data_IF_325690907178
#
_entry.id   IF_325690907178
#
_cell.length_a   1.000
_cell.length_b   1.000
_cell.length_c   1.000
_cell.angle_alpha   90.00
_cell.angle_beta   90.00
_cell.angle_gamma   90.00
#
_symmetry.space_group_name_H-M   'P 1'
#
loop_
_entity.id
_entity.type
_entity.pdbx_description
1 polymer ?
#
# COMPACT_ATOMS: atom_id res chain seq x y z
N UNK A 1 -5.00 -67.56 28.70
CA UNK A 1 -3.92 -66.55 28.44
C UNK A 1 -3.62 -65.72 27.37
N UNK A 2 -4.41 -64.42 26.60
CA UNK A 2 -3.97 -63.83 25.88
C UNK A 2 -4.06 -62.47 26.20
N UNK A 3 -3.30 -61.20 25.29
CA UNK A 3 -3.19 -60.46 25.87
C UNK A 3 -4.60 -59.34 25.57
N UNK A 4 -4.24 -58.15 26.89
CA UNK A 4 -5.66 -56.97 26.31
C UNK A 4 -4.85 -55.86 25.99
N UNK A 5 -4.93 -54.91 24.83
CA UNK A 5 -5.62 -53.76 25.07
C UNK A 5 -5.88 -53.33 23.69
N UNK A 6 -7.34 -52.38 23.80
CA UNK A 6 -6.97 -51.14 22.92
C UNK A 6 -7.27 -50.10 23.56
N UNK A 7 -6.85 -48.76 23.19
CA UNK A 7 -7.17 -47.39 23.17
C UNK A 7 -8.50 -47.58 22.94
N UNK A 8 -9.24 -46.29 24.14
CA UNK A 8 -10.16 -46.32 23.69
C UNK A 8 -10.54 -44.45 24.34
N UNK A 9 -11.39 -43.73 23.32
CA UNK A 9 -11.10 -42.43 23.74
C UNK A 9 -12.68 -42.07 23.52
N UNK A 10 -13.49 -41.37 24.34
CA UNK A 10 -14.51 -40.60 25.05
C UNK A 10 -14.36 -39.49 26.12
N UNK A 11 -15.29 -38.63 25.49
CA UNK A 11 -15.41 -36.35 26.20
C UNK A 11 -16.04 -37.07 27.20
N UNK A 12 -15.74 -36.42 28.13
CA UNK A 12 -17.22 -35.48 28.60
C UNK A 12 -16.59 -34.27 29.48
N UNK A 13 -17.74 -33.36 29.22
CA UNK A 13 -17.66 -31.86 30.16
C UNK A 13 -17.31 -31.49 31.35
N UNK A 14 -18.10 -30.99 32.78
CA UNK A 14 -17.49 -29.91 32.79
C UNK A 14 -17.15 -29.46 33.83
N UNK A 15 -16.69 -28.18 34.34
CA UNK A 15 -17.23 -27.32 35.14
C UNK A 15 -16.61 -25.85 35.11
N UNK A 16 -17.20 -24.63 35.59
CA UNK A 16 -16.62 -23.19 35.39
C UNK A 16 -16.14 -22.89 36.69
N UNK A 17 -15.48 -22.25 36.50
CA UNK A 17 -14.66 -21.06 37.16
C UNK A 17 -14.32 -19.66 36.65
N UNK A 18 -14.89 -19.05 36.23
CA UNK A 18 -15.51 -17.92 37.44
C UNK A 18 -14.07 -16.95 37.74
N UNK A 19 -14.31 -15.29 36.72
CA UNK A 19 -13.15 -14.43 36.86
C UNK A 19 -13.44 -14.18 37.80
N UNK A 20 -11.95 -13.83 38.42
CA UNK A 20 -12.30 -12.99 40.17
C UNK A 20 -11.27 -11.81 39.49
N UNK A 21 -12.31 -10.76 39.67
CA UNK A 21 -11.61 -9.52 39.50
C UNK A 21 -11.67 -8.90 40.44
N UNK A 22 -10.60 -8.84 41.48
CA UNK A 22 -9.68 -8.13 42.50
C UNK A 22 -8.51 -8.77 42.52
N UNK A 23 -7.42 -8.20 41.84
CA UNK A 23 -5.99 -8.67 42.06
C UNK A 23 -5.31 -6.59 41.91
N UNK A 24 -4.98 -6.35 42.84
CA UNK A 24 -4.45 -4.86 43.13
C UNK A 24 -3.18 -4.80 42.57
N UNK A 25 -3.36 -3.49 41.56
CA UNK A 25 -2.05 -3.08 40.80
C UNK A 25 -1.80 -2.22 41.65
N UNK A 26 -0.46 -2.77 42.39
CA UNK A 26 0.87 -2.39 42.73
C UNK A 26 1.72 -2.33 42.13
N UNK A 27 1.95 -0.54 42.29
CA UNK A 27 2.96 0.05 41.38
C UNK A 27 4.69 0.22 41.07
N UNK A 28 5.41 0.07 40.46
CA UNK A 28 6.83 0.65 39.85
C UNK A 28 7.51 -0.80 39.28
N UNK A 29 7.26 -0.72 37.76
CA UNK A 29 8.72 -0.87 37.52
C UNK A 29 8.97 0.39 36.49
N UNK A 30 9.93 0.81 36.51
CA UNK A 30 10.57 2.09 35.35
C UNK A 30 11.08 1.36 34.58
N UNK A 31 10.47 1.19 33.55
CA UNK A 31 11.26 1.07 32.40
C UNK A 31 11.06 2.02 31.48
N UNK A 32 11.51 3.13 31.60
CA UNK A 32 11.60 4.23 30.05
C UNK A 32 13.03 4.13 29.92
N UNK A 33 12.32 3.07 28.75
CA UNK A 33 14.19 2.96 28.10
C UNK A 33 13.68 2.72 26.51
N UNK A 34 13.56 3.78 25.22
CA UNK A 34 13.63 2.96 24.25
C UNK A 34 12.66 2.13 23.48
N UNK A 35 11.15 2.23 23.17
CA UNK A 35 10.29 1.78 22.45
C UNK A 35 9.87 2.88 21.52
N UNK A 36 11.60 3.30 20.41
CA UNK A 36 11.01 4.06 19.28
C UNK A 36 9.35 3.72 18.75
N UNK A 37 8.54 5.08 18.66
CA UNK A 37 7.36 5.43 18.29
C UNK A 37 7.95 4.87 17.07
N UNK A 38 7.10 3.74 16.73
CA UNK A 38 6.87 3.54 15.23
C UNK A 38 5.64 4.36 14.76
N UNK A 39 5.98 5.41 14.02
CA UNK A 39 4.76 6.53 13.51
C UNK A 39 4.45 5.48 12.60
N UNK A 40 3.09 5.92 12.80
CA UNK A 40 1.78 5.14 12.04
C UNK A 40 2.53 5.74 10.34
N UNK A 41 1.82 4.96 9.38
CA UNK A 41 1.84 4.90 7.95
C UNK A 41 1.46 6.37 7.83
N UNK A 42 2.33 7.42 7.20
CA UNK A 42 1.38 8.49 7.09
C UNK A 42 0.80 8.56 5.41
N UNK A 43 0.02 8.36 5.33
CA UNK A 43 -1.19 8.75 4.30
C UNK A 43 -1.08 10.57 4.04
N UNK A 44 -0.86 10.58 2.50
CA UNK A 44 -0.98 12.23 2.08
C UNK A 44 -1.87 11.74 0.62
N UNK A 45 -3.24 12.22 0.12
CA UNK A 45 -3.59 12.19 -0.71
C UNK A 45 -4.02 13.47 -1.57
N UNK A 46 -4.05 13.52 -2.77
CA UNK A 46 -3.65 14.83 -3.57
C UNK A 46 -5.12 14.88 -4.20
N UNK A 47 -5.61 16.11 -3.82
CA UNK A 47 -7.11 16.70 -3.96
C UNK A 47 -7.08 17.69 -5.11
N UNK A 48 -8.05 18.38 -5.36
CA UNK A 48 -8.36 19.72 -5.82
C UNK A 48 -7.45 21.02 -5.61
N UNK A 49 -7.72 20.74 -4.17
CA UNK A 49 -6.74 21.96 -3.49
C UNK A 49 -5.29 21.80 -3.65
N UNK A 50 -4.62 20.54 -3.77
CA UNK A 50 -3.12 21.03 -4.35
C UNK A 50 -2.86 21.59 -5.53
N UNK A 51 -2.23 22.94 -5.17
CA UNK A 51 -2.57 22.92 -7.01
C UNK A 51 -1.27 23.10 -7.55
N UNK A 52 -0.54 21.96 -7.48
CA UNK A 52 0.87 20.99 -7.77
C UNK A 52 0.15 20.23 -9.12
N UNK A 53 -1.05 19.68 -8.71
CA UNK A 53 -1.24 18.42 -9.10
C UNK A 53 -2.55 18.48 -9.91
N UNK A 54 -2.77 18.74 -11.52
CA UNK A 54 -3.53 19.19 -12.30
C UNK A 54 -4.40 18.22 -13.17
N UNK A 55 -4.17 16.86 -12.50
CA UNK A 55 -4.13 16.17 -13.35
C UNK A 55 -5.67 14.82 -12.76
N UNK A 56 -6.25 13.65 -13.14
CA UNK A 56 -7.36 12.42 -12.78
C UNK A 56 -7.19 11.49 -13.40
N UNK A 57 -7.06 10.51 -13.21
CA UNK A 57 -7.18 9.26 -13.80
C UNK A 57 -8.67 8.45 -13.64
N UNK A 58 -8.97 8.31 -14.95
CA UNK A 58 -10.03 6.85 -14.98
C UNK A 58 -9.34 5.54 -14.59
N UNK A 59 -9.12 5.40 -13.04
CA UNK A 59 -8.51 4.35 -12.74
C UNK A 59 -9.17 2.84 -12.57
N UNK A 60 -10.03 2.62 -13.31
CA UNK A 60 -10.54 1.68 -13.53
C UNK A 60 -10.35 0.89 -14.27
N UNK A 61 -9.51 1.70 -15.51
CA UNK A 61 -8.89 0.98 -17.39
C UNK A 61 -7.86 1.45 -17.76
N UNK A 62 -6.65 1.37 -16.94
CA UNK A 62 -5.40 0.82 -17.51
C UNK A 62 -5.70 0.50 -18.97
N UNK A 63 -4.77 1.51 -19.58
CA UNK A 63 -4.65 1.48 -21.24
C UNK A 63 -2.95 0.05 -21.47
N UNK A 64 -1.74 0.30 -21.23
CA UNK A 64 -0.50 0.01 -20.78
C UNK A 64 0.32 0.52 -20.30
N UNK A 65 1.60 -0.17 -20.23
CA UNK A 65 3.14 0.50 -19.90
C UNK A 65 3.83 1.19 -20.04
N UNK A 66 3.33 2.19 -20.42
CA UNK A 66 4.70 3.18 -21.04
C UNK A 66 5.62 2.41 -22.05
N UNK A 67 6.03 2.66 -23.21
CA UNK A 67 7.05 2.30 -23.90
C UNK A 67 6.92 0.69 -24.14
N UNK A 68 5.58 0.10 -23.80
CA UNK A 68 5.59 -1.26 -24.36
C UNK A 68 4.12 -1.07 -25.82
N UNK A 69 4.52 -2.10 -26.12
CA UNK A 69 3.19 -2.21 -27.39
C UNK A 69 1.59 -2.99 -27.05
N UNK A 70 2.64 -4.00 -25.87
CA UNK A 70 1.56 -4.72 -25.95
C UNK A 70 1.75 -5.04 -24.07
N UNK A 71 0.35 -5.11 -23.22
CA UNK A 71 0.90 -5.33 -21.62
C UNK A 71 -0.51 -6.18 -21.54
N UNK A 72 -0.44 -6.79 -20.29
CA UNK A 72 -1.65 -7.93 -19.82
C UNK A 72 -2.74 -6.70 -18.78
N UNK A 73 -2.35 -5.54 -18.69
CA UNK A 73 -2.88 -4.23 -17.94
C UNK A 73 -3.98 -3.91 -18.54
N UNK A 74 -4.34 -4.26 -19.77
CA UNK A 74 -5.60 -3.52 -20.59
C UNK A 74 -6.81 -3.56 -20.11
N UNK A 75 -7.22 -2.43 -20.03
CA UNK A 75 -8.62 -2.53 -19.05
C UNK A 75 -8.40 -3.10 -17.60
N UNK A 76 -7.33 -3.22 -16.60
CA UNK A 76 -6.90 -3.50 -15.58
C UNK A 76 -7.87 -2.27 -14.64
N UNK A 77 -8.21 -2.46 -13.18
CA UNK A 77 -7.77 -1.30 -12.81
C UNK A 77 -6.58 -0.90 -12.21
N UNK A 78 -6.48 0.11 -11.27
CA UNK A 78 -5.39 0.51 -10.50
C UNK A 78 -5.01 -0.28 -9.71
N UNK A 79 -5.37 -0.79 -8.80
CA UNK A 79 -5.09 -2.33 -7.97
C UNK A 79 -4.35 -3.16 -8.59
N UNK A 80 -4.89 -3.67 -10.04
CA UNK A 80 -4.16 -4.62 -10.39
C UNK A 80 -2.96 -4.44 -10.89
N UNK A 81 -2.54 -3.00 -11.46
CA UNK A 81 -1.24 -2.48 -12.19
C UNK A 81 -0.46 -2.36 -10.84
N UNK A 82 -0.76 -1.93 -9.57
CA UNK A 82 0.15 -1.37 -8.30
C UNK A 82 0.26 -3.34 -8.40
N UNK A 83 -0.05 -4.11 -8.16
CA UNK A 83 0.00 -5.20 -7.69
C UNK A 83 1.07 -6.17 -8.96
N UNK A 84 0.59 -6.07 -10.24
CA UNK A 84 1.63 -6.19 -11.10
C UNK A 84 3.45 -5.47 -11.13
N UNK A 85 3.02 -4.02 -10.96
CA UNK A 85 4.41 -3.47 -10.70
C UNK A 85 5.17 -3.74 -9.16
N UNK A 86 3.97 -4.03 -8.35
CA UNK A 86 5.14 -4.72 -6.98
C UNK A 86 5.32 -6.28 -7.35
N UNK A 87 4.76 -7.22 -8.05
CA UNK A 87 5.42 -8.36 -8.01
C UNK A 87 6.87 -8.06 -9.18
N UNK A 88 6.68 -7.26 -10.31
CA UNK A 88 7.64 -7.01 -11.33
C UNK A 88 9.10 -6.58 -10.64
N UNK A 89 8.56 -5.44 -9.49
CA UNK A 89 9.74 -5.51 -8.80
C UNK A 89 10.18 -5.98 -7.37
N UNK A 90 9.81 -6.99 -7.43
CA UNK A 90 10.18 -7.50 -5.76
C UNK A 90 11.53 -8.27 -6.37
N UNK A 91 12.52 -8.25 -4.94
CA UNK A 91 14.04 -7.82 -4.80
C UNK A 91 14.77 -7.20 -5.38
N UNK A 92 14.10 -5.74 -6.14
CA UNK A 92 14.77 -4.72 -6.78
C UNK A 92 15.76 -4.08 -5.45
N UNK A 93 16.87 -3.90 -5.48
CA UNK A 93 17.80 -3.97 -4.23
C UNK A 93 18.10 -2.66 -4.20
N UNK A 94 18.12 -1.49 -3.23
CA UNK A 94 17.78 -0.28 -2.95
C UNK A 94 19.23 -0.03 -2.23
N UNK A 95 20.17 0.58 -2.46
CA UNK A 95 21.48 0.84 -1.57
C UNK A 95 22.16 1.76 -0.83
N UNK A 96 20.83 2.51 -0.14
CA UNK A 96 20.90 3.65 0.58
C UNK A 96 21.32 4.70 0.06
N UNK A 97 21.41 5.09 -1.32
CA UNK A 97 21.46 6.22 -2.10
C UNK A 97 19.98 6.33 -2.48
N UNK A 98 19.93 7.78 -2.35
CA UNK A 98 17.73 8.06 -2.93
C UNK A 98 18.04 7.37 -4.23
N UNK A 99 16.92 6.37 -4.30
CA UNK A 99 16.89 5.58 -5.26
C UNK A 99 15.16 5.92 -5.32
N UNK A 100 14.59 4.77 -6.48
CA UNK A 100 13.28 4.43 -7.13
C UNK A 100 13.51 3.41 -7.87
N UNK A 101 12.39 2.59 -7.77
CA UNK A 101 11.75 1.68 -8.81
C UNK A 101 10.73 2.10 -9.03
N UNK A 102 10.14 2.17 -10.42
CA UNK A 102 9.67 3.49 -10.65
C UNK A 102 9.29 2.40 -12.26
N UNK A 103 7.94 2.75 -12.54
CA UNK A 103 7.18 2.48 -13.74
C UNK A 103 5.92 3.23 -14.08
N UNK A 104 5.46 3.46 -15.01
CA UNK A 104 4.70 4.43 -15.66
C UNK A 104 3.24 3.47 -16.32
N UNK A 105 2.17 4.33 -16.51
CA UNK A 105 1.38 3.47 -16.83
C UNK A 105 0.15 4.23 -17.32
N UNK A 106 -0.42 4.71 -18.78
CA UNK A 106 -1.38 5.27 -19.50
C UNK A 106 -2.32 4.83 -18.61
N UNK A 107 -3.46 5.95 -18.55
CA UNK A 107 -5.07 5.83 -18.03
C UNK A 107 -5.78 6.80 -18.64
N UNK A 108 -7.32 6.79 -18.92
CA UNK A 108 -7.74 7.54 -19.90
C UNK A 108 -8.24 8.82 -18.53
N UNK A 109 -7.48 9.89 -18.96
CA UNK A 109 -8.24 11.17 -18.27
C UNK A 109 -9.75 11.23 -17.58
N UNK A 110 -10.02 11.55 -16.16
CA UNK A 110 -10.64 11.66 -16.44
C UNK A 110 -11.09 13.46 -15.72
N UNK A 111 -9.97 14.47 -15.61
CA UNK A 111 -10.26 15.78 -15.69
C UNK A 111 -10.72 16.58 -17.28
N UNK A 112 -12.33 17.05 -16.73
CA UNK A 112 -12.15 17.77 -17.79
C UNK A 112 -11.90 18.98 -18.84
N UNK A 113 -10.88 19.44 -17.90
CA UNK A 113 -10.38 20.62 -19.19
C UNK A 113 -8.83 20.74 -18.92
N UNK A 114 -8.25 19.00 -18.93
CA UNK A 114 -7.06 18.59 -19.27
C UNK A 114 -6.78 18.40 -20.89
N UNK A 115 -5.84 18.53 -21.43
CA UNK A 115 -5.73 18.85 -22.93
C UNK A 115 -5.42 17.93 -23.38
N UNK A 116 -5.12 16.32 -22.49
CA UNK A 116 -4.81 15.02 -23.23
C UNK A 116 -6.06 14.14 -22.66
N UNK A 117 -6.36 13.48 -23.80
CA UNK A 117 -6.84 12.30 -23.22
C UNK A 117 -6.64 11.20 -22.82
N UNK A 118 -5.69 10.70 -22.49
CA UNK A 118 -4.47 9.82 -21.59
C UNK A 118 -3.78 10.56 -20.28
N UNK A 119 -3.96 10.31 -19.52
CA UNK A 119 -3.07 10.42 -18.61
C UNK A 119 -1.54 9.65 -17.46
N UNK A 120 -0.49 9.36 -17.98
CA UNK A 120 0.67 8.92 -17.56
C UNK A 120 0.78 8.52 -16.24
N UNK A 121 0.37 7.72 -15.64
CA UNK A 121 0.52 7.45 -13.71
C UNK A 121 1.64 6.79 -13.42
N UNK A 122 2.70 7.38 -12.89
CA UNK A 122 3.81 6.60 -12.21
C UNK A 122 3.07 6.46 -10.99
N UNK A 123 3.83 4.86 -10.90
CA UNK A 123 3.44 4.26 -9.56
C UNK A 123 5.16 3.25 -9.59
N UNK A 124 5.44 4.13 -8.02
CA UNK A 124 6.88 4.01 -7.77
C UNK A 124 7.03 4.06 -5.87
N UNK A 125 7.98 3.27 -5.92
CA UNK A 125 8.90 2.81 -4.42
C UNK A 125 9.85 4.18 -4.27
N UNK A 126 10.13 4.68 -3.29
CA UNK A 126 11.30 5.66 -3.37
C UNK A 126 11.90 5.17 -1.89
N UNK A 127 13.40 5.09 -1.62
CA UNK A 127 14.23 4.94 -0.59
C UNK A 127 14.99 6.07 -0.07
N UNK A 128 14.04 6.53 0.78
CA UNK A 128 14.72 8.20 1.52
C UNK A 128 16.23 7.46 2.66
N UNK A 129 17.25 6.80 1.23
CA UNK A 129 18.46 6.92 2.27
C UNK A 129 18.56 5.12 2.81
N UNK A 130 17.25 4.02 2.39
CA UNK A 130 17.11 2.68 2.95
C UNK A 130 18.04 2.10 2.18
N UNK A 131 18.68 1.20 2.82
CA UNK A 131 19.36 -0.37 2.15
C UNK A 131 18.29 -1.23 2.41
N UNK A 132 18.11 -1.81 1.54
CA UNK A 132 17.10 -3.19 1.53
C UNK A 132 16.74 -3.43 -0.04
N UNK A 133 15.76 -4.91 0.21
CA UNK A 133 15.12 -5.21 -1.49
C UNK A 133 13.62 -5.06 -1.10
N UNK A 134 13.04 -4.97 -2.19
CA UNK A 134 11.67 -4.62 -1.96
C UNK A 134 10.82 -5.95 -2.11
N UNK A 135 9.78 -5.91 -1.20
CA UNK A 135 9.32 -7.14 -0.80
C UNK A 135 7.97 -6.85 -1.56
N UNK A 136 7.89 -7.76 -2.54
CA UNK A 136 6.59 -7.58 -4.00
C UNK A 136 5.29 -7.70 -3.03
N UNK A 137 5.09 -8.31 -1.94
CA UNK A 137 3.93 -8.53 -0.75
C UNK A 137 3.17 -7.03 -0.47
N UNK A 138 4.42 -6.89 0.56
CA UNK A 138 4.31 -5.76 1.34
C UNK A 138 3.92 -4.51 0.72
N UNK A 139 4.77 -4.51 -0.90
CA UNK A 139 4.26 -3.84 -1.80
C UNK A 139 3.31 -3.40 -2.02
N UNK A 140 2.63 -4.46 -2.74
CA UNK A 140 1.27 -4.90 -3.06
C UNK A 140 0.50 -3.98 -2.10
N UNK A 141 0.65 -4.35 -0.51
CA UNK A 141 -0.05 -4.20 0.62
C UNK A 141 -0.05 -2.63 0.53
N UNK A 142 0.62 -2.68 0.86
CA UNK A 142 1.54 -0.65 0.78
C UNK A 142 0.07 0.24 -0.06
N UNK A 143 0.48 -0.45 -1.48
CA UNK A 143 -0.03 0.31 -2.45
C UNK A 143 -1.54 0.28 -2.63
N UNK A 144 -2.20 -1.27 -2.01
CA UNK A 144 -3.53 -1.25 -2.03
C UNK A 144 -4.16 -0.35 -0.72
N UNK A 145 -3.43 0.35 0.65
CA UNK A 145 -3.39 1.21 1.19
C UNK A 145 -3.63 2.34 0.88
N UNK A 146 -2.56 2.72 0.15
CA UNK A 146 -2.48 3.89 -0.04
C UNK A 146 -3.62 4.13 -1.19
N UNK A 147 -4.45 3.42 -1.99
CA UNK A 147 -5.28 3.49 -3.14
C UNK A 147 -6.43 3.57 -2.20
N UNK A 148 -6.68 2.59 -1.31
CA UNK A 148 -8.10 2.73 -1.02
C UNK A 148 -8.16 3.87 0.50
N UNK A 149 -7.04 4.02 0.73
CA UNK A 149 -7.02 5.39 1.93
C UNK A 149 -7.45 6.75 1.38
N UNK A 150 -6.88 6.89 0.25
CA UNK A 150 -7.45 7.89 -0.85
C UNK A 150 -8.80 8.35 -1.01
N UNK A 151 -9.34 7.23 -1.72
CA UNK A 151 -10.86 6.85 -1.95
C UNK A 151 -11.66 7.14 -0.75
N UNK A 152 -11.30 6.37 0.38
CA UNK A 152 -12.27 6.64 2.00
C UNK A 152 -11.89 7.93 2.49
N UNK A 153 -11.10 8.28 2.35
CA UNK A 153 -10.51 9.77 2.67
C UNK A 153 -11.49 11.29 1.83
N UNK A 154 -12.17 10.61 0.75
CA UNK A 154 -13.13 11.67 -0.27
C UNK A 154 -11.83 12.48 -1.13
N UNK A 155 -10.89 12.50 -0.70
CA UNK A 155 -9.77 13.30 -1.83
C UNK A 155 -9.84 12.79 -3.02
N UNK A 156 -10.36 11.22 -3.19
CA UNK A 156 -10.37 11.19 -4.69
C UNK A 156 -11.13 9.94 -4.99
N UNK A 157 -12.05 10.03 -6.34
CA UNK A 157 -12.87 8.62 -6.83
C UNK A 157 -11.70 7.50 -7.49
N UNK A 158 -12.54 6.14 -7.28
CA UNK A 158 -11.75 5.08 -8.29
C UNK A 158 -11.49 5.80 -9.65
N UNK A 159 -13.04 6.43 -10.12
CA UNK A 159 -12.96 6.93 -11.77
C UNK A 159 -12.42 8.40 -12.03
N UNK A 160 -12.26 9.20 -11.08
CA UNK A 160 -11.40 10.35 -10.83
C UNK A 160 -10.41 10.25 -9.65
N UNK A 161 -9.06 9.77 -9.87
CA UNK A 161 -7.77 9.27 -9.01
C UNK A 161 -7.01 10.52 -8.99
N UNK A 162 -6.53 10.70 -8.29
CA UNK A 162 -5.51 12.08 -8.24
C UNK A 162 -4.25 11.07 -7.30
N UNK A 163 -4.09 10.50 -7.35
CA UNK A 163 -2.61 9.60 -6.56
C UNK A 163 -2.97 10.63 -5.16
N UNK A 164 -1.31 10.18 -4.37
CA UNK A 164 -1.27 10.29 -3.16
C UNK A 164 0.43 9.42 -2.83
N UNK A 165 0.39 9.83 -1.60
CA UNK A 165 1.86 8.83 -1.07
C UNK A 165 1.63 8.34 0.03
N UNK A 166 2.59 7.37 0.66
CA UNK A 166 2.39 6.86 1.87
C UNK A 166 3.55 6.68 2.40
N UNK A 167 4.11 6.85 3.18
CA UNK A 167 4.99 6.19 3.85
C UNK A 167 4.69 5.43 4.75
N UNK A 168 5.50 4.23 4.88
CA UNK A 168 5.62 3.22 6.12
C UNK A 168 6.27 3.58 7.57
N UNK A 169 6.29 4.71 8.08
CA UNK A 169 7.51 4.86 9.00
C UNK A 169 8.77 4.43 9.19
N UNK A 170 9.42 3.72 8.44
CA UNK A 170 10.48 3.15 8.31
C UNK A 170 11.37 3.68 7.19
N UNK A 171 11.14 4.40 6.51
CA UNK A 171 12.06 4.93 5.17
C UNK A 171 11.45 4.24 4.04
N UNK A 172 10.75 4.24 3.88
CA UNK A 172 10.36 3.83 2.42
C UNK A 172 8.60 4.71 2.14
N UNK A 173 8.65 5.22 0.70
CA UNK A 173 7.50 5.54 0.22
C UNK A 173 7.39 5.27 -0.77
N UNK A 174 5.57 5.46 -0.79
CA UNK A 174 5.12 4.55 -1.95
C UNK A 174 3.86 5.52 -2.31
N UNK A 175 4.17 5.92 -3.79
CA UNK A 175 4.14 7.02 -4.52
C UNK A 175 3.35 6.86 -5.78
N UNK A 176 1.97 7.41 -5.95
CA UNK A 176 1.11 7.22 -7.10
C UNK A 176 0.82 8.62 -7.86
N UNK A 177 1.28 8.91 -8.89
CA UNK A 177 0.73 10.25 -9.32
C UNK A 177 1.55 10.57 -10.75
N UNK A 178 0.97 12.10 -11.68
CA UNK A 178 1.13 11.96 -12.68
C UNK A 178 2.61 12.93 -12.39
N UNK A 179 4.16 12.63 -13.39
CA UNK A 179 5.08 13.15 -13.51
C UNK A 179 5.52 14.49 -14.63
N UNK A 180 4.42 14.31 -15.25
CA UNK A 180 4.73 15.00 -16.28
C UNK A 180 4.70 16.61 -16.14
N UNK A 181 4.91 17.54 -17.18
CA UNK A 181 5.05 19.00 -16.76
C UNK A 181 3.14 19.59 -16.88
N UNK A 182 2.74 18.73 -18.15
CA UNK A 182 1.59 19.06 -18.05
C UNK A 182 0.27 18.61 -17.28
N UNK A 183 1.26 17.46 -16.30
CA UNK A 183 0.27 17.38 -14.61
C UNK A 183 0.48 18.32 -13.60
N UNK A 184 1.39 19.27 -13.68
CA UNK A 184 1.45 20.54 -13.27
C UNK A 184 1.26 21.79 -13.14
N UNK A 185 0.94 22.23 -12.64
CA UNK A 185 -0.01 23.47 -12.37
C UNK A 185 0.39 25.01 -12.53
#
# INVERSE_FOLDING_TARGET
MSVFSPQQKSQVSASRAGIDFNERISSIVNATEHLSTRGAPKLRCYNNHDVKHKFAADARYAILEVGKEQDDIMNKNIYKVARKFCSESHGHKFNGRTGKAEKVYWFPNAWKNFRQSVVPVSIRVLDYGRVGRLDGRVCGDMMTTLISGCIADGSSSINHFRGGELSDGIGWVYHIFCNEDYCYG
#
